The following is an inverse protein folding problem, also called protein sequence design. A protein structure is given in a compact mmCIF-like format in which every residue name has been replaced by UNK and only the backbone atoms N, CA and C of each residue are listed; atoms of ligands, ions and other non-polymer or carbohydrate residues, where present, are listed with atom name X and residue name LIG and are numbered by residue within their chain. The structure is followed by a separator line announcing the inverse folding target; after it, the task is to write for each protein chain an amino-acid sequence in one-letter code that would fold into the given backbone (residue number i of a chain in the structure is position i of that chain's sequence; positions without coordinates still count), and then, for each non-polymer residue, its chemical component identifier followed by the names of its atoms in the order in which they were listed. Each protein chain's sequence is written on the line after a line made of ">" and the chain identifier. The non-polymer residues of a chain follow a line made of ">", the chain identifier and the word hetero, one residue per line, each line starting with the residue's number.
data_IF_200613131724
#
_entry.id   IF_200613131724
#
_cell.length_a   1.000
_cell.length_b   1.000
_cell.length_c   1.000
_cell.angle_alpha   90.00
_cell.angle_beta   90.00
_cell.angle_gamma   90.00
#
_symmetry.space_group_name_H-M   'P 1'
#
loop_
_entity.id
_entity.type
_entity.pdbx_description
1 polymer ?
#
# COMPACT_ATOMS: atom_id res chain seq x y z
N UNK A 1 3.35 -4.42 11.82
CA UNK A 1 1.63 -4.31 12.96
C UNK A 1 1.21 -5.36 12.24
N UNK A 2 0.89 -6.28 12.97
CA UNK A 2 0.03 -7.44 13.11
C UNK A 2 -1.13 -7.56 11.93
N UNK A 3 -1.43 -8.58 11.06
CA UNK A 3 -2.38 -8.07 10.28
C UNK A 3 -3.80 -8.20 10.36
N UNK A 4 -3.99 -8.60 11.73
CA UNK A 4 -5.50 -8.14 12.31
C UNK A 4 -5.51 -6.73 12.62
N UNK A 5 -4.49 -6.34 13.38
CA UNK A 5 -4.79 -4.77 13.23
C UNK A 5 -4.65 -4.23 11.91
N UNK A 6 -4.36 -3.91 10.67
CA UNK A 6 -4.46 -3.89 9.76
C UNK A 6 -5.72 -3.55 9.36
N UNK A 7 -6.20 -4.58 8.99
CA UNK A 7 -8.33 -4.88 8.54
C UNK A 7 -9.03 -3.82 9.96
N UNK A 8 -8.49 -3.76 11.53
CA UNK A 8 -9.76 -3.28 12.20
C UNK A 8 -9.10 -1.83 11.75
N UNK A 9 -8.02 -1.18 11.48
CA UNK A 9 -7.94 -0.23 11.47
C UNK A 9 -7.96 0.45 9.66
N UNK A 10 -8.03 -0.09 9.40
CA UNK A 10 -8.74 0.27 8.08
C UNK A 10 -10.49 0.15 7.91
N UNK A 11 -10.87 -0.37 8.44
CA UNK A 11 -12.10 -0.61 8.38
C UNK A 11 -12.73 0.45 9.52
N UNK A 12 -11.62 0.98 10.59
CA UNK A 12 -12.15 1.96 11.25
C UNK A 12 -11.71 3.73 10.77
N UNK A 13 -10.90 3.44 9.55
CA UNK A 13 -10.64 4.76 8.86
C UNK A 13 -11.62 4.72 7.92
N UNK A 14 -12.31 3.88 7.33
CA UNK A 14 -13.23 3.25 6.29
C UNK A 14 -14.66 4.05 6.97
N UNK A 15 -15.00 3.42 8.08
CA UNK A 15 -16.17 3.89 8.98
C UNK A 15 -15.99 5.76 9.13
N UNK A 16 -14.84 5.90 9.89
CA UNK A 16 -14.92 7.41 10.09
C UNK A 16 -14.89 8.34 8.88
N UNK A 17 -14.55 8.46 7.49
CA UNK A 17 -14.86 8.59 6.44
C UNK A 17 -15.92 8.69 6.15
N UNK A 18 -17.08 7.45 5.91
CA UNK A 18 -18.74 7.12 6.19
C UNK A 18 -19.37 8.06 6.86
N UNK A 19 -18.98 7.96 8.14
CA UNK A 19 -19.23 9.01 9.33
C UNK A 19 -19.33 10.25 9.24
N UNK A 20 -18.51 11.01 8.63
CA UNK A 20 -17.95 12.37 8.47
C UNK A 20 -18.83 12.84 7.11
N UNK A 21 -18.91 11.77 6.15
CA UNK A 21 -19.54 11.90 4.91
C UNK A 21 -21.02 12.30 5.09
N UNK A 22 -21.50 11.15 5.75
CA UNK A 22 -22.63 11.19 5.66
C UNK A 22 -23.48 11.45 6.78
N UNK A 23 -22.77 11.76 7.77
CA UNK A 23 -23.18 12.13 8.84
C UNK A 23 -23.95 10.99 9.69
N UNK A 24 -24.79 10.73 11.09
CA UNK A 24 -25.35 10.27 11.86
C UNK A 24 -26.99 9.95 11.19
N UNK A 25 -27.20 11.25 10.68
CA UNK A 25 -29.03 11.54 10.62
C UNK A 25 -29.79 11.02 8.93
N UNK A 26 -28.46 11.26 7.72
CA UNK A 26 -28.68 11.49 6.96
C UNK A 26 -29.47 10.45 6.30
N UNK A 27 -30.65 10.69 5.15
CA UNK A 27 -31.55 9.55 4.96
C UNK A 27 -30.96 9.14 3.40
N UNK A 28 -29.71 10.11 3.20
CA UNK A 28 -28.83 9.51 1.61
C UNK A 28 -28.09 8.67 2.30
N UNK A 29 -27.92 8.19 3.66
CA UNK A 29 -26.69 7.29 4.10
C UNK A 29 -26.78 5.82 3.84
N UNK A 30 -25.90 5.86 2.79
CA UNK A 30 -25.90 3.90 2.56
C UNK A 30 -26.06 2.67 3.15
N UNK A 31 -25.65 2.93 4.32
CA UNK A 31 -25.79 1.95 5.38
C UNK A 31 -27.35 1.86 6.07
N UNK A 32 -28.02 3.00 5.80
CA UNK A 32 -29.68 3.12 6.22
C UNK A 32 -30.15 2.09 4.53
N UNK A 33 -29.57 1.63 3.59
CA UNK A 33 -29.50 0.15 2.66
C UNK A 33 -29.11 -0.95 3.63
N UNK A 34 -30.37 -1.61 4.00
CA UNK A 34 -29.90 -2.62 4.30
C UNK A 34 -29.30 -3.96 4.13
N UNK A 35 -29.23 -4.07 2.84
CA UNK A 35 -28.22 -4.88 1.86
C UNK A 35 -26.77 -4.44 2.59
N UNK A 36 -26.26 -3.38 2.11
CA UNK A 36 -25.03 -3.30 2.42
C UNK A 36 -24.12 -2.95 4.08
N UNK A 37 -25.32 -2.87 4.98
CA UNK A 37 -25.24 -3.17 6.65
C UNK A 37 -25.19 -4.66 6.70
N UNK A 38 -25.88 -5.27 5.94
CA UNK A 38 -26.49 -6.95 6.76
C UNK A 38 -24.93 -7.61 6.17
N UNK A 39 -24.48 -6.97 4.76
CA UNK A 39 -23.11 -7.59 4.24
C UNK A 39 -22.11 -7.33 5.44
N UNK A 40 -21.69 -5.44 5.55
CA UNK A 40 -20.65 -5.49 6.07
C UNK A 40 -20.65 -6.12 7.86
N UNK A 41 -22.23 -6.09 8.54
CA UNK A 41 -22.42 -6.76 9.79
C UNK A 41 -21.83 -8.12 10.15
N UNK A 42 -22.26 -8.91 8.64
CA UNK A 42 -21.78 -10.42 8.55
C UNK A 42 -20.59 -10.22 8.37
N UNK A 43 -19.92 -9.82 7.45
CA UNK A 43 -18.28 -9.60 7.39
C UNK A 43 -17.44 -9.40 8.79
N UNK A 44 -17.86 -8.21 9.95
CA UNK A 44 -17.04 -8.53 10.39
C UNK A 44 -17.66 -9.02 11.87
N UNK A 45 -18.63 -9.27 11.50
CA UNK A 45 -18.89 -10.61 12.57
C UNK A 45 -17.95 -11.87 12.37
N UNK A 46 -18.05 -12.49 11.63
CA UNK A 46 -17.01 -13.46 10.77
C UNK A 46 -15.84 -13.13 11.12
N UNK A 47 -15.45 -11.82 11.03
CA UNK A 47 -13.76 -11.40 10.90
C UNK A 47 -13.43 -11.55 12.69
N UNK A 48 -14.49 -11.22 13.14
CA UNK A 48 -14.47 -10.58 14.59
C UNK A 48 -14.21 -12.10 15.07
N UNK A 49 -15.14 -13.15 15.28
CA UNK A 49 -14.66 -14.71 15.50
C UNK A 49 -13.87 -15.43 15.25
N UNK A 50 -12.95 -15.23 13.96
CA UNK A 50 -12.08 -15.93 13.22
C UNK A 50 -11.02 -15.31 13.91
N UNK A 51 -10.89 -14.00 14.48
CA UNK A 51 -9.22 -13.34 15.05
C UNK A 51 -9.57 -13.78 16.49
N UNK A 52 -10.44 -14.47 16.51
CA UNK A 52 -10.47 -15.15 18.39
C UNK A 52 -10.08 -16.31 18.26
N UNK A 53 -10.00 -16.87 17.16
CA UNK A 53 -10.53 -18.98 16.97
C UNK A 53 -8.87 -19.11 16.59
N UNK A 54 -8.58 -20.62 16.73
CA UNK A 54 -7.46 -21.08 16.48
C UNK A 54 -6.57 -20.77 14.97
N UNK A 55 -5.88 -19.45 15.00
CA UNK A 55 -5.17 -19.36 13.62
C UNK A 55 -4.59 -20.77 13.15
N UNK A 56 -4.39 -21.90 13.62
CA UNK A 56 -3.45 -23.45 13.11
C UNK A 56 -4.47 -23.96 11.66
N UNK A 57 -6.04 -23.15 12.20
CA UNK A 57 -6.62 -23.77 11.43
C UNK A 57 -6.79 -23.60 9.70
N UNK A 58 -6.66 -23.93 8.95
CA UNK A 58 -6.79 -23.26 7.33
C UNK A 58 -8.00 -22.63 7.53
N UNK A 59 -9.52 -23.28 7.60
CA UNK A 59 -10.72 -22.79 7.39
C UNK A 59 -11.04 -21.31 8.04
N UNK A 60 -10.03 -21.47 9.46
CA UNK A 60 -10.28 -20.22 10.12
C UNK A 60 -9.38 -19.03 9.47
N UNK A 61 -8.04 -19.34 9.12
CA UNK A 61 -7.46 -17.86 8.31
C UNK A 61 -7.79 -17.76 7.10
N UNK A 62 -8.59 -18.74 6.38
CA UNK A 62 -9.53 -18.16 5.19
C UNK A 62 -10.51 -17.73 5.84
N UNK A 63 -11.34 -17.67 6.89
CA UNK A 63 -12.12 -16.79 6.60
C UNK A 63 -11.79 -15.80 7.44
N UNK A 64 -11.12 -15.82 8.60
CA UNK A 64 -10.51 -14.29 8.66
C UNK A 64 -10.06 -13.60 7.93
N UNK A 65 -9.13 -14.09 6.60
CA UNK A 65 -8.82 -12.71 5.50
C UNK A 65 -10.65 -12.48 4.62
N UNK A 66 -10.77 -13.61 4.35
CA UNK A 66 -12.25 -13.13 3.42
C UNK A 66 -13.43 -12.39 3.91
N UNK A 67 -13.61 -12.52 5.61
CA UNK A 67 -14.14 -11.46 6.18
C UNK A 67 -13.75 -10.34 6.54
N UNK A 68 -12.34 -9.98 6.27
CA UNK A 68 -11.56 -8.96 6.28
C UNK A 68 -11.40 -7.83 5.37
N UNK A 69 -11.86 -8.66 3.86
CA UNK A 69 -11.50 -8.24 2.79
C UNK A 69 -12.75 -7.76 2.51
N UNK A 70 -14.20 -8.61 2.72
CA UNK A 70 -15.54 -8.45 2.17
C UNK A 70 -15.79 -7.09 3.13
N UNK A 71 -15.35 -7.44 4.72
CA UNK A 71 -15.65 -6.03 5.31
C UNK A 71 -15.20 -4.62 4.36
N UNK A 72 -14.00 -4.45 4.41
CA UNK A 72 -13.30 -3.30 3.69
C UNK A 72 -13.99 -3.14 1.88
N UNK A 73 -14.41 -4.10 1.52
CA UNK A 73 -14.83 -3.67 0.17
C UNK A 73 -16.22 -3.29 0.27
N UNK A 74 -17.08 -3.85 0.84
CA UNK A 74 -18.51 -3.06 1.28
C UNK A 74 -18.23 -1.48 1.79
N UNK A 75 -17.21 -1.20 2.49
CA UNK A 75 -17.20 -0.20 3.08
C UNK A 75 -16.48 0.59 1.74
N UNK A 76 -15.36 0.25 1.04
CA UNK A 76 -14.73 0.66 -0.39
C UNK A 76 -16.33 0.99 -0.87
N UNK A 77 -17.23 0.40 -1.41
CA UNK A 77 -18.43 0.41 -2.70
C UNK A 77 -19.13 2.06 -1.83
N UNK A 78 -19.04 1.80 -0.42
CA UNK A 78 -20.02 3.12 -0.10
C UNK A 78 -19.51 4.47 -0.47
N UNK A 79 -18.10 4.50 -0.74
CA UNK A 79 -17.13 5.34 -1.06
C UNK A 79 -16.63 5.61 -2.30
N UNK A 80 -17.39 4.92 -2.91
CA UNK A 80 -16.64 4.30 -4.40
C UNK A 80 -16.52 5.58 -5.34
N UNK A 81 -17.88 6.04 -5.33
CA UNK A 81 -18.00 7.48 -6.38
C UNK A 81 -17.15 8.34 -6.21
N UNK A 82 -16.70 8.82 -4.56
CA UNK A 82 -15.63 9.73 -4.04
C UNK A 82 -14.47 9.50 -4.54
N UNK A 83 -13.86 8.30 -4.10
CA UNK A 83 -12.91 7.38 -4.32
C UNK A 83 -12.45 7.25 -5.64
N UNK A 84 -13.81 7.36 -6.33
CA UNK A 84 -13.26 7.32 -7.82
C UNK A 84 -12.99 8.11 -8.66
N UNK A 85 -13.25 9.34 -7.90
CA UNK A 85 -13.23 11.07 -8.20
C UNK A 85 -11.95 11.34 -7.97
N UNK A 86 -11.31 11.05 -6.74
CA UNK A 86 -10.25 11.68 -6.36
C UNK A 86 -9.02 10.36 -7.26
N UNK A 87 -9.26 9.51 -7.40
CA UNK A 87 -8.33 8.69 -7.87
C UNK A 87 -7.76 9.04 -10.11
N UNK A 88 -9.31 9.67 -10.50
CA UNK A 88 -9.08 10.26 -11.65
C UNK A 88 -8.86 11.40 -11.99
N UNK A 89 -9.06 12.28 -10.64
CA UNK A 89 -8.36 13.68 -10.15
C UNK A 89 -6.87 13.04 -10.51
N UNK A 90 -6.40 12.65 -9.11
CA UNK A 90 -4.83 12.23 -9.04
C UNK A 90 -4.56 11.54 -10.49
N UNK A 91 -4.60 10.69 -11.49
CA UNK A 91 -4.39 9.85 -12.51
C UNK A 91 -3.89 11.13 -13.19
N UNK A 92 -4.80 12.05 -13.73
CA UNK A 92 -4.73 13.18 -14.31
C UNK A 92 -3.66 14.06 -14.02
N UNK A 93 -3.79 14.66 -12.76
CA UNK A 93 -2.43 15.16 -12.32
C UNK A 93 -1.12 14.29 -12.69
N UNK A 94 -1.24 12.99 -12.21
CA UNK A 94 0.03 12.27 -12.47
C UNK A 94 0.38 12.06 -13.94
N UNK A 95 -0.66 12.46 -14.85
CA UNK A 95 -0.12 12.50 -16.42
C UNK A 95 0.00 13.78 -17.14
N UNK A 96 -0.48 14.81 -16.23
CA UNK A 96 0.23 16.42 -16.43
C UNK A 96 1.19 16.48 -15.89
N UNK A 97 1.66 16.05 -14.87
CA UNK A 97 2.87 15.83 -14.13
C UNK A 97 3.47 15.40 -14.91
N UNK A 98 3.58 13.78 -15.50
CA UNK A 98 4.24 12.92 -16.26
C UNK A 98 5.08 13.71 -18.18
N UNK A 99 3.79 14.38 -18.57
CA UNK A 99 3.72 15.73 -19.66
C UNK A 99 4.96 16.88 -19.29
N UNK A 100 4.35 17.16 -18.50
CA UNK A 100 5.16 18.48 -18.51
C UNK A 100 6.27 18.75 -17.83
N UNK A 101 6.96 17.44 -17.11
CA UNK A 101 7.38 16.92 -16.33
C UNK A 101 8.89 16.01 -16.99
N UNK A 102 7.68 15.15 -17.47
CA UNK A 102 8.56 13.99 -18.47
C UNK A 102 9.96 13.93 -19.04
N UNK A 103 10.07 15.51 -19.52
CA UNK A 103 11.86 15.67 -19.62
C UNK A 103 13.04 16.24 -18.20
N UNK A 104 12.14 16.70 -17.30
CA UNK A 104 12.54 17.20 -16.36
C UNK A 104 13.10 15.93 -15.43
N UNK A 105 11.97 14.91 -15.38
CA UNK A 105 12.33 13.52 -14.69
C UNK A 105 13.23 12.45 -15.65
N UNK A 106 13.34 12.60 -16.82
CA UNK A 106 14.40 11.84 -17.74
C UNK A 106 15.54 12.45 -17.58
N UNK A 107 15.93 13.53 -17.33
CA UNK A 107 16.91 14.64 -17.27
C UNK A 107 17.67 13.68 -15.93
N UNK A 108 16.41 13.99 -14.77
CA UNK A 108 17.01 13.81 -13.49
C UNK A 108 17.32 12.42 -13.30
N UNK A 109 16.85 11.43 -13.86
CA UNK A 109 16.89 10.01 -13.47
C UNK A 109 18.44 9.68 -14.79
N UNK A 110 18.42 10.29 -15.75
CA UNK A 110 20.21 9.94 -16.07
C UNK A 110 20.91 10.67 -15.53
N UNK A 111 20.80 11.97 -15.16
CA UNK A 111 21.84 11.90 -14.00
C UNK A 111 22.20 10.92 -13.04
N UNK A 112 21.00 10.92 -12.24
CA UNK A 112 21.01 9.91 -11.32
C UNK A 112 22.18 8.81 -11.53
N UNK A 113 21.66 8.06 -12.95
CA UNK A 113 22.31 6.69 -13.36
C UNK A 113 23.75 7.09 -13.71
N UNK A 114 24.17 8.28 -13.97
CA UNK A 114 25.32 8.81 -14.65
C UNK A 114 26.14 8.85 -13.17
N UNK A 115 25.32 9.38 -11.86
CA UNK A 115 26.13 9.57 -10.85
C UNK A 115 26.41 8.07 -10.12
N UNK A 116 25.62 7.60 -10.19
CA UNK A 116 25.72 5.76 -9.47
C UNK A 116 26.42 5.12 -10.51
N UNK A 117 26.38 5.38 -12.08
CA UNK A 117 27.54 4.53 -12.62
C UNK A 117 29.02 5.24 -12.41
N UNK A 118 29.31 6.52 -12.47
CA UNK A 118 30.90 7.07 -11.83
C UNK A 118 30.95 6.73 -10.55
N UNK A 119 29.96 6.35 -9.62
CA UNK A 119 30.26 5.64 -8.01
C UNK A 119 30.63 4.45 -7.57
N UNK A 120 29.83 3.52 -8.69
CA UNK A 120 30.40 2.18 -9.17
C UNK A 120 32.05 2.04 -9.76
N UNK A 121 32.42 2.88 -10.83
CA UNK A 121 33.59 3.09 -11.18
C UNK A 121 35.00 3.18 -10.34
N UNK A 122 34.41 4.10 -9.30
CA UNK A 122 35.36 4.58 -8.24
C UNK A 122 35.71 3.67 -7.39
N UNK A 123 34.37 3.07 -6.89
CA UNK A 123 34.66 2.14 -6.15
C UNK A 123 35.38 0.52 -6.56
N UNK A 124 35.00 0.32 -7.46
CA UNK A 124 35.74 -0.80 -8.75
C UNK A 124 37.02 -0.71 -8.80
N UNK A 125 37.81 0.83 -8.97
CA UNK A 125 38.72 0.94 -8.88
C UNK A 125 39.54 1.12 -7.70
N UNK A 126 39.12 1.67 -6.44
CA UNK A 126 39.63 1.72 -5.50
C UNK A 126 39.82 -0.06 -4.24
N UNK A 127 38.71 -0.88 -4.87
CA UNK A 127 39.20 -2.68 -5.13
C UNK A 127 39.93 -3.06 -5.52
N UNK A 128 40.04 -2.70 -6.78
CA UNK A 128 41.39 -3.38 -7.76
C UNK A 128 42.72 -2.94 -6.92
N UNK A 129 42.89 -1.59 -6.73
CA UNK A 129 44.07 -0.68 -5.80
C UNK A 129 44.22 -1.62 -5.11
N UNK A 130 43.22 -2.14 -4.32
CA UNK A 130 43.33 -2.46 -2.60
C UNK A 130 44.27 -4.19 -2.90
N UNK A 131 43.65 -4.57 -3.59
CA UNK A 131 44.03 -6.18 -4.13
C UNK A 131 45.34 -6.28 -4.49
N UNK A 132 46.28 -4.89 -5.60
CA UNK A 132 46.82 -4.82 -5.94
C UNK A 132 48.15 -4.93 -4.61
N UNK A 133 47.72 -3.95 -3.91
CA UNK A 133 48.25 -3.90 -2.36
C UNK A 133 48.52 -4.99 -1.77
N UNK A 134 47.90 -5.90 -1.84
CA UNK A 134 47.70 -7.12 -1.42
C UNK A 134 48.88 -8.39 -1.72
N UNK A 135 48.69 -8.04 -2.94
CA UNK A 135 49.48 -8.79 -4.00
C UNK A 135 51.31 -8.89 -4.23
N UNK A 136 51.25 -7.65 -3.80
CA UNK A 136 52.42 -6.74 -3.75
C UNK A 136 53.99 -6.99 -2.16
N UNK A 137 53.11 -7.78 -1.06
CA UNK A 137 54.10 -8.40 -0.54
C UNK A 137 54.64 -9.89 -0.53
N UNK A 138 54.32 -10.45 -1.82
CA UNK A 138 55.07 -11.66 -2.37
C UNK A 138 56.00 -12.09 -2.82
N UNK A 139 56.69 -10.70 -3.55
CA UNK A 139 57.81 -10.90 -4.30
C UNK A 139 58.81 -10.31 -3.70
N UNK A 140 58.97 -10.36 -2.23
CA UNK A 140 60.16 -9.59 -1.66
C UNK A 140 60.83 -10.62 -0.38
N UNK A 141 61.93 -11.38 -0.95
CA UNK A 141 63.00 -11.80 -0.07
C UNK A 141 62.65 -13.86 0.08
#
# INVERSE_FOLDING_TARGET
>A
MKIQKAYLFLIGLELTCIGIKYGVSNTNNPFQQSRFLMLFLTAIFSHVLASTADMTKQIIIITFHMSGITGCETLLWILIHDFMCYFMVNLLLLLLAKFFFFNQVAQLVVYFFKYISQLLLQVSGYIDQMRNVEQQPQDQV
#
